data_IF_315907861761
#
_entry.id   IF_315907861761
#
_cell.length_a   1.000
_cell.length_b   1.000
_cell.length_c   1.000
_cell.angle_alpha   90.00
_cell.angle_beta   90.00
_cell.angle_gamma   90.00
#
_symmetry.space_group_name_H-M   'P 1'
#
loop_
_entity.id
_entity.type
_entity.pdbx_description
1 polymer ?
#
# COMPACT_ATOMS: atom_id res chain seq x y z
N UNK A 1 -7.42 -2.38 5.84
CA UNK A 1 -8.15 -2.97 7.30
C UNK A 1 -8.42 -4.02 7.96
N UNK A 2 -8.80 -4.29 8.44
CA UNK A 2 -8.49 -6.01 9.62
C UNK A 2 -9.37 -6.00 10.39
N UNK A 3 -10.19 -7.26 10.59
CA UNK A 3 -11.15 -7.31 11.83
C UNK A 3 -10.92 -9.16 11.17
N UNK A 4 -11.70 -9.96 12.53
CA UNK A 4 -12.02 -11.12 12.40
C UNK A 4 -12.71 -11.56 11.10
N UNK A 5 -13.21 -11.18 10.32
CA UNK A 5 -14.48 -11.90 9.45
C UNK A 5 -14.15 -11.32 7.85
N UNK A 6 -13.21 -9.89 7.81
CA UNK A 6 -13.30 -9.25 6.83
C UNK A 6 -11.95 -8.81 6.62
N UNK A 7 -10.90 -9.07 5.54
CA UNK A 7 -9.57 -7.95 5.57
C UNK A 7 -9.70 -7.07 4.03
N UNK A 8 -9.39 -5.79 4.13
CA UNK A 8 -9.16 -5.54 2.64
C UNK A 8 -8.33 -4.27 2.42
N UNK A 9 -7.91 -4.23 1.29
CA UNK A 9 -6.69 -3.26 0.83
C UNK A 9 -8.23 -2.21 0.57
N UNK A 10 -7.27 -1.10 1.26
CA UNK A 10 -8.61 0.43 0.77
C UNK A 10 -7.88 1.75 -0.04
N UNK A 11 -6.90 1.32 -0.32
CA UNK A 11 -5.79 1.86 -1.10
C UNK A 11 -5.41 1.37 -2.54
N UNK A 12 -5.45 1.58 -3.75
CA UNK A 12 -4.66 1.55 -5.12
C UNK A 12 -3.48 1.77 -4.85
N UNK A 13 -2.58 0.69 -5.31
CA UNK A 13 -1.47 1.17 -6.49
C UNK A 13 -1.61 1.52 -7.69
N UNK A 14 -0.98 2.60 -7.57
CA UNK A 14 -1.02 3.65 -9.11
C UNK A 14 0.47 2.93 -9.94
N UNK A 15 -0.01 1.89 -10.23
CA UNK A 15 1.00 0.92 -11.45
C UNK A 15 0.90 1.09 -12.76
N UNK A 16 1.81 1.64 -13.36
CA UNK A 16 1.76 1.89 -15.26
C UNK A 16 1.01 1.49 -16.19
N UNK A 17 1.30 -0.31 -15.00
CA UNK A 17 0.22 -1.16 -15.93
C UNK A 17 -0.84 -1.22 -15.48
N UNK A 18 -1.41 -0.64 -15.18
CA UNK A 18 -2.84 -0.42 -14.59
C UNK A 18 -3.51 0.40 -15.81
N UNK A 19 -4.70 -0.64 -16.97
CA UNK A 19 -5.13 0.05 -17.71
C UNK A 19 -5.82 1.51 -17.78
N UNK A 20 -6.13 2.19 -16.41
CA UNK A 20 -6.99 3.09 -16.50
C UNK A 20 -5.56 4.55 -16.29
N UNK A 21 -4.51 4.15 -15.78
CA UNK A 21 -3.06 4.67 -15.85
C UNK A 21 -2.56 4.63 -16.92
N UNK A 22 -2.53 3.73 -17.35
CA UNK A 22 -2.34 3.64 -19.17
C UNK A 22 -2.38 4.77 -19.83
N UNK A 23 -3.92 4.26 -20.00
CA UNK A 23 -4.76 5.16 -20.86
C UNK A 23 -4.42 6.70 -20.74
N UNK A 24 -4.49 7.27 -19.45
CA UNK A 24 -4.17 8.38 -18.72
C UNK A 24 -2.84 8.78 -19.59
N UNK A 25 -2.03 8.08 -19.14
CA UNK A 25 -0.36 8.43 -19.30
C UNK A 25 -0.06 8.45 -21.48
N UNK A 26 -1.17 8.09 -21.72
CA UNK A 26 -0.50 7.61 -23.57
C UNK A 26 -1.34 8.85 -24.08
N UNK A 27 -2.17 8.95 -23.58
CA UNK A 27 -3.26 10.28 -23.84
C UNK A 27 -2.62 11.86 -23.27
N UNK A 28 -1.23 12.19 -22.57
CA UNK A 28 -1.01 12.95 -22.14
C UNK A 28 0.61 12.91 -22.78
N UNK A 29 0.71 12.30 -23.65
CA UNK A 29 2.04 11.89 -24.36
C UNK A 29 2.85 11.37 -24.25
N UNK A 30 3.10 10.67 -22.71
CA UNK A 30 3.76 9.49 -22.17
C UNK A 30 4.18 8.38 -22.91
N UNK A 31 4.89 7.27 -22.73
CA UNK A 31 5.17 6.31 -22.74
C UNK A 31 5.46 4.82 -22.07
N UNK A 32 4.97 3.62 -21.89
CA UNK A 32 5.05 2.78 -21.06
C UNK A 32 5.99 1.91 -21.79
N UNK A 33 7.20 1.67 -21.49
CA UNK A 33 8.09 0.83 -21.83
C UNK A 33 8.65 -0.02 -20.56
N UNK A 34 8.53 -1.46 -20.67
CA UNK A 34 9.17 -2.23 -19.82
C UNK A 34 8.31 -2.16 -18.67
N UNK A 35 7.04 -2.05 -18.27
CA UNK A 35 6.27 -1.80 -17.28
C UNK A 35 6.66 -0.46 -16.67
N UNK A 36 7.55 0.15 -17.32
CA UNK A 36 8.14 1.79 -16.76
C UNK A 36 7.16 2.98 -17.60
N UNK A 37 6.69 3.88 -16.82
CA UNK A 37 6.49 5.59 -17.33
C UNK A 37 8.15 5.88 -18.26
N UNK A 38 7.83 5.87 -19.42
CA UNK A 38 9.47 6.42 -20.32
C UNK A 38 10.67 5.51 -20.10
N UNK A 39 10.51 4.07 -19.55
CA UNK A 39 11.88 3.48 -18.91
C UNK A 39 11.97 3.68 -17.70
N UNK A 40 11.83 4.48 -16.98
CA UNK A 40 11.83 4.97 -16.04
C UNK A 40 11.18 4.66 -14.56
N UNK A 41 9.89 5.37 -14.42
CA UNK A 41 9.57 5.19 -13.03
C UNK A 41 8.08 3.95 -12.94
N UNK A 42 8.23 3.02 -12.12
CA UNK A 42 7.23 2.19 -12.14
C UNK A 42 5.67 2.55 -11.84
N UNK A 43 5.56 3.57 -11.21
CA UNK A 43 4.43 4.33 -10.75
C UNK A 43 4.28 5.35 -11.48
N UNK A 44 2.90 5.51 -11.82
CA UNK A 44 2.06 6.84 -12.23
C UNK A 44 2.03 8.36 -11.96
N UNK A 45 1.74 8.23 -10.55
CA UNK A 45 1.84 9.39 -9.53
C UNK A 45 2.54 9.36 -8.62
N UNK A 46 3.54 10.41 -8.40
CA UNK A 46 4.45 10.67 -7.39
C UNK A 46 4.51 12.02 -7.15
N UNK A 47 5.14 12.69 -6.13
CA UNK A 47 5.98 14.58 -5.90
C UNK A 47 6.91 13.93 -6.48
N UNK A 48 7.97 15.09 -6.74
CA UNK A 48 8.76 15.16 -8.10
C UNK A 48 8.81 14.51 -9.25
N UNK A 49 10.09 14.06 -9.70
CA UNK A 49 10.11 13.89 -10.43
C UNK A 49 9.74 14.23 -12.14
N UNK A 50 10.22 15.44 -11.87
CA UNK A 50 9.61 16.48 -12.82
C UNK A 50 9.70 16.34 -14.25
N UNK A 51 10.76 15.86 -14.55
CA UNK A 51 10.95 15.39 -15.93
C UNK A 51 10.06 14.50 -16.83
N UNK A 52 9.51 13.97 -15.80
CA UNK A 52 8.62 12.94 -16.16
C UNK A 52 6.80 13.44 -16.26
N UNK A 53 6.77 14.72 -15.75
CA UNK A 53 5.33 15.66 -15.35
C UNK A 53 4.41 15.82 -16.58
N UNK A 54 5.45 16.07 -17.89
CA UNK A 54 4.94 16.71 -19.35
C UNK A 54 5.15 14.88 -19.84
N UNK A 55 4.78 13.77 -19.47
CA UNK A 55 4.76 12.78 -19.89
C UNK A 55 4.00 11.90 -19.64
N UNK A 56 2.51 12.44 -18.54
CA UNK A 56 1.88 11.51 -17.85
C UNK A 56 1.53 11.76 -16.71
N UNK A 57 2.76 11.27 -15.82
CA UNK A 57 3.28 11.67 -14.37
C UNK A 57 2.23 12.77 -13.36
N UNK A 58 1.37 12.33 -12.67
CA UNK A 58 0.70 13.19 -11.55
C UNK A 58 0.96 12.93 -10.66
N UNK A 59 0.55 13.82 -9.69
CA UNK A 59 0.39 13.93 -8.51
C UNK A 59 -0.49 13.72 -7.80
N UNK A 60 -1.73 13.99 -8.54
CA UNK A 60 -3.03 13.93 -7.77
C UNK A 60 -3.45 12.78 -6.92
N UNK A 61 -3.78 12.31 -5.78
CA UNK A 61 -3.91 11.05 -4.96
C UNK A 61 -5.16 10.59 -5.26
N UNK A 62 -5.19 9.17 -5.51
CA UNK A 62 -6.99 8.60 -5.14
C UNK A 62 -7.27 8.79 -3.60
N UNK A 63 -8.63 9.20 -3.81
CA UNK A 63 -8.77 9.42 -2.13
C UNK A 63 -10.05 8.50 -2.05
N UNK A 64 -10.06 7.51 -0.60
CA UNK A 64 -11.37 6.87 -0.26
C UNK A 64 -11.19 7.36 0.80
N UNK A 65 -12.82 7.16 0.98
CA UNK A 65 -13.25 7.32 2.33
C UNK A 65 -13.90 6.47 3.28
N UNK A 66 -13.57 5.94 4.79
CA UNK A 66 -14.05 4.52 4.80
C UNK A 66 -14.62 5.15 6.14
N UNK A 67 -15.93 4.60 6.83
CA UNK A 67 -16.40 4.74 8.43
C UNK A 67 -15.82 3.84 9.12
N UNK A 68 -15.26 4.04 10.19
CA UNK A 68 -14.67 3.30 11.45
C UNK A 68 -15.69 2.96 12.02
N UNK A 69 -16.50 0.98 11.99
CA UNK A 69 -17.47 0.92 12.62
C UNK A 69 -16.59 0.04 14.12
N UNK A 70 -17.12 -0.42 14.59
CA UNK A 70 -16.94 -1.78 15.87
C UNK A 70 -16.77 -2.59 15.31
N UNK A 71 -16.25 -2.49 14.08
CA UNK A 71 -16.00 -4.23 13.28
C UNK A 71 -14.61 -4.10 12.85
N UNK A 72 -13.93 -2.89 12.81
CA UNK A 72 -12.50 -2.80 12.32
C UNK A 72 -12.09 -2.67 14.04
N UNK A 73 -10.80 -3.40 13.41
CA UNK A 73 -9.96 -3.62 14.62
C UNK A 73 -8.66 -2.65 14.26
N UNK A 74 -8.00 -3.21 12.92
CA UNK A 74 -6.71 -2.38 12.98
C UNK A 74 -6.62 -2.02 11.43
N UNK A 75 -5.92 -0.47 11.35
CA UNK A 75 -5.39 -0.25 9.70
C UNK A 75 -3.91 -0.42 10.35
N UNK A 76 -3.84 -0.82 8.64
CA UNK A 76 -2.13 -0.95 8.87
C UNK A 76 -1.64 -0.25 7.05
N UNK A 77 -0.25 0.68 7.60
CA UNK A 77 0.18 1.83 6.72
C UNK A 77 1.19 0.85 6.40
N UNK A 78 1.62 0.35 5.34
CA UNK A 78 3.21 -0.37 5.08
C UNK A 78 3.79 0.10 3.42
N UNK A 79 4.93 -0.12 3.84
CA UNK A 79 5.69 0.39 2.13
C UNK A 79 5.53 -1.41 1.52
N UNK A 80 5.69 -0.83 0.17
CA UNK A 80 5.66 -2.36 -0.94
C UNK A 80 6.89 -3.35 -0.29
N UNK A 81 8.01 -3.09 0.88
CA UNK A 81 8.75 -4.20 0.95
C UNK A 81 7.97 -5.08 2.16
N UNK A 82 6.33 -4.35 3.18
CA UNK A 82 5.79 -5.64 3.14
C UNK A 82 5.09 -6.04 2.09
N UNK A 83 4.11 -5.47 1.32
CA UNK A 83 3.08 -5.46 0.59
C UNK A 83 2.98 -6.79 -0.70
N UNK A 84 4.52 -6.65 -1.31
CA UNK A 84 5.15 -7.47 -1.82
C UNK A 84 5.40 -8.85 -1.35
N UNK A 85 5.84 -8.71 -0.09
CA UNK A 85 6.51 -10.20 0.69
C UNK A 85 4.92 -10.52 1.43
N UNK A 86 3.92 -9.79 1.73
CA UNK A 86 3.05 -10.91 2.58
C UNK A 86 1.44 -10.24 2.24
N UNK A 87 0.71 -11.27 1.84
CA UNK A 87 -0.62 -11.24 1.51
C UNK A 87 -1.41 -10.43 2.71
N UNK A 88 -2.92 -10.41 2.25
CA UNK A 88 -3.66 -9.86 3.15
C UNK A 88 -4.23 -11.45 4.77
N UNK A 89 -3.75 -12.38 3.87
CA UNK A 89 -4.36 -13.66 4.97
C UNK A 89 -3.06 -13.62 5.55
N UNK A 90 -1.34 -13.35 5.66
CA UNK A 90 -0.78 -13.53 6.52
C UNK A 90 -0.38 -12.49 7.68
N UNK A 91 -1.48 -11.30 7.12
CA UNK A 91 -1.09 -9.75 7.93
C UNK A 91 -2.65 -10.10 9.03
N UNK A 92 -3.38 -10.80 8.03
CA UNK A 92 -4.78 -11.12 9.02
C UNK A 92 -4.45 -12.41 10.47
N UNK A 93 -3.44 -13.34 10.19
CA UNK A 93 -2.64 -14.26 11.00
C UNK A 93 -1.87 -13.65 11.87
N UNK A 94 -0.63 -12.40 11.42
CA UNK A 94 -0.16 -11.56 12.87
C UNK A 94 -1.14 -11.30 13.67
N UNK A 95 -1.79 -10.02 12.50
CA UNK A 95 -3.13 -9.21 13.69
C UNK A 95 -3.91 -10.15 14.75
N UNK A 96 -4.06 -11.33 14.62
CA UNK A 96 -5.12 -12.10 15.34
C UNK A 96 -3.95 -12.89 16.53
N UNK A 97 -3.03 -12.91 16.10
CA UNK A 97 -1.70 -13.81 17.35
C UNK A 97 -1.42 -12.83 17.76
N UNK A 98 -1.31 -11.90 17.53
CA UNK A 98 -0.66 -10.30 18.45
C UNK A 98 -1.89 -9.92 19.19
N UNK A 99 -2.65 -10.12 19.05
CA UNK A 99 -3.90 -9.18 20.01
C UNK A 99 -3.93 -8.96 20.94
N UNK A 100 -3.09 -9.40 21.97
CA UNK A 100 -2.73 -8.89 23.18
C UNK A 100 -1.33 -8.54 23.24
N UNK A 101 -0.54 -8.17 22.23
CA UNK A 101 0.86 -7.69 22.26
C UNK A 101 0.58 -6.87 21.28
N UNK A 102 -0.19 -5.46 21.31
CA UNK A 102 -0.42 -4.63 20.32
C UNK A 102 0.95 -3.97 19.99
N UNK A 103 1.60 -3.41 20.79
CA UNK A 103 3.11 -2.84 20.99
C UNK A 103 3.84 -3.37 19.90
N UNK A 104 4.41 -4.93 19.86
CA UNK A 104 4.87 -5.43 19.01
C UNK A 104 4.44 -5.72 17.50
N UNK A 105 3.37 -5.64 17.21
CA UNK A 105 2.52 -5.97 16.16
C UNK A 105 3.40 -5.37 14.33
N UNK A 106 3.70 -4.26 14.61
CA UNK A 106 4.30 -3.92 13.61
C UNK A 106 5.26 -4.19 13.43
N UNK A 107 6.04 -4.50 14.34
CA UNK A 107 7.72 -5.33 14.86
C UNK A 107 7.34 -7.01 13.70
N UNK A 108 6.53 -7.57 13.94
CA UNK A 108 6.24 -8.78 13.79
C UNK A 108 6.07 -8.60 12.32
N UNK A 109 4.85 -7.44 12.03
CA UNK A 109 4.81 -7.96 10.14
C UNK A 109 6.26 -7.76 9.91
N UNK A 110 7.27 -6.42 10.08
CA UNK A 110 8.34 -6.38 9.48
C UNK A 110 9.29 -7.51 9.37
N UNK A 111 9.46 -7.90 10.56
CA UNK A 111 10.46 -9.06 10.34
C UNK A 111 10.04 -10.61 9.45
N UNK A 112 8.02 -10.79 9.56
CA UNK A 112 7.74 -11.68 9.24
C UNK A 112 7.88 -11.16 7.77
N UNK A 113 8.00 -9.88 6.72
CA UNK A 113 8.69 -9.73 5.61
C UNK A 113 9.39 -9.71 5.29
N UNK A 114 10.78 -9.16 5.96
CA UNK A 114 12.08 -10.00 6.06
C UNK A 114 12.52 -11.33 5.24
N UNK A 115 11.85 -12.56 6.55
CA UNK A 115 11.92 -13.73 6.42
C UNK A 115 11.13 -14.36 5.22
N UNK A 116 10.41 -13.73 4.64
CA UNK A 116 9.69 -13.93 3.24
C UNK A 116 10.85 -13.79 2.15
N UNK A 117 11.96 -12.83 2.66
CA UNK A 117 12.44 -12.63 1.22
C UNK A 117 12.47 -11.17 0.63
N UNK A 118 11.92 -10.27 1.22
CA UNK A 118 11.99 -8.74 1.04
C UNK A 118 13.46 -8.68 1.73
N UNK A 119 13.54 -7.54 0.07
CA UNK A 119 14.78 -6.76 -0.35
C UNK A 119 15.25 -5.49 0.30
N UNK A 120 13.34 -4.98 -0.15
CA UNK A 120 13.07 -3.52 -0.20
C UNK A 120 13.35 -3.31 1.48
N UNK A 121 13.13 -1.83 1.21
CA UNK A 121 12.71 -0.58 2.61
C UNK A 121 11.51 -1.50 3.14
N UNK A 122 11.92 -1.86 4.36
CA UNK A 122 10.33 -2.34 5.05
C UNK A 122 10.19 -1.63 5.99
N UNK A 123 8.83 -0.78 6.02
CA UNK A 123 8.29 -0.05 6.72
C UNK A 123 6.75 -0.38 7.19
N UNK A 124 6.38 -0.16 8.67
CA UNK A 124 5.16 -0.64 8.83
C UNK A 124 4.21 0.38 10.02
N UNK A 125 2.87 0.76 9.86
CA UNK A 125 2.77 1.44 11.21
C UNK A 125 1.01 0.37 11.16
N UNK A 126 0.83 0.11 12.36
CA UNK A 126 -0.41 -0.60 13.15
C UNK A 126 -1.16 0.89 13.74
N UNK A 127 -2.12 0.82 13.28
CA UNK A 127 -3.18 2.00 14.38
C UNK A 127 -4.51 1.04 14.70
N UNK A 128 -4.47 1.65 16.04
CA UNK A 128 -5.63 0.52 16.86
C UNK A 128 -7.28 1.50 16.72
N UNK A 129 -7.36 0.97 16.04
CA UNK A 129 -9.02 1.18 15.72
C UNK A 129 -10.28 1.19 16.74
N UNK A 130 -9.99 -0.33 17.62
CA UNK A 130 -10.90 -0.07 18.75
C UNK A 130 -10.72 0.85 20.21
N UNK A 131 -9.47 1.31 20.21
CA UNK A 131 -9.38 2.31 21.19
C UNK A 131 -9.92 3.96 20.22
N UNK A 132 -11.05 4.00 21.41
CA UNK A 132 -11.62 5.56 21.12
C UNK A 132 -10.63 6.67 21.52
N UNK A 133 -9.96 7.26 20.10
CA UNK A 133 -9.27 8.59 20.56
C UNK A 133 -10.66 9.65 20.89
N UNK A 134 -10.70 9.96 22.46
CA UNK A 134 -10.92 11.13 22.80
C UNK A 134 -10.36 12.27 22.58
#
# INVERSE_FOLDING_TARGET
MFNRKKNEFITTEDKCTDDKEKIRIEKLGGQIIDDRLDGKLAISRSFGDYDLKNKGLICEPHITKKFIDNSLNYCILASDGVWDSLNLDDISKITFENENNFDNMAKVITQKAMQRGSEDNISCIVVDLKKKIY
#
